data_IF_638018257251
#
_entry.id   IF_638018257251
#
_cell.length_a   1.000
_cell.length_b   1.000
_cell.length_c   1.000
_cell.angle_alpha   90.00
_cell.angle_beta   90.00
_cell.angle_gamma   90.00
#
_symmetry.space_group_name_H-M   'P 1'
#
loop_
_entity.id
_entity.type
_entity.pdbx_description
1 polymer ?
#
# COMPACT_ATOMS: atom_id res chain seq x y z
N UNK A 1 -59.33 -36.12 -59.78
CA UNK A 1 -60.22 -35.52 -58.65
C UNK A 1 -60.36 -34.83 -58.06
N UNK A 2 -59.94 -33.62 -56.93
CA UNK A 2 -61.70 -33.03 -56.81
C UNK A 2 -62.36 -33.25 -55.50
N UNK A 3 -62.75 -33.09 -54.34
CA UNK A 3 -62.57 -31.57 -53.70
C UNK A 3 -62.59 -31.84 -52.43
N UNK A 4 -62.65 -30.95 -51.47
CA UNK A 4 -62.70 -30.08 -50.13
C UNK A 4 -64.46 -30.37 -49.74
N UNK A 5 -64.40 -30.50 -48.13
CA UNK A 5 -64.96 -29.77 -47.46
C UNK A 5 -64.56 -29.99 -45.95
N UNK A 6 -63.44 -29.95 -44.78
CA UNK A 6 -63.69 -28.67 -43.79
C UNK A 6 -64.91 -28.69 -42.52
N UNK A 7 -64.93 -29.14 -41.83
CA UNK A 7 -65.05 -28.25 -40.50
C UNK A 7 -64.43 -28.74 -39.47
N UNK A 8 -63.60 -27.57 -38.39
CA UNK A 8 -63.30 -27.38 -38.16
C UNK A 8 -63.48 -27.31 -36.28
N UNK A 9 -62.84 -27.63 -34.63
CA UNK A 9 -62.98 -26.73 -33.53
C UNK A 9 -61.76 -27.08 -33.42
N UNK A 10 -60.10 -26.02 -33.09
CA UNK A 10 -60.33 -24.58 -32.41
C UNK A 10 -59.33 -25.52 -30.85
N UNK A 11 -58.30 -24.44 -31.05
CA UNK A 11 -57.14 -24.43 -29.57
C UNK A 11 -57.11 -25.14 -28.79
N UNK A 12 -55.88 -25.58 -28.54
CA UNK A 12 -55.08 -26.18 -27.94
C UNK A 12 -53.58 -25.85 -27.76
N UNK A 13 -53.34 -24.85 -28.08
CA UNK A 13 -51.46 -24.52 -27.73
C UNK A 13 -51.67 -24.15 -26.16
N UNK A 14 -50.68 -25.92 -26.10
CA UNK A 14 -49.96 -25.94 -24.81
C UNK A 14 -48.93 -25.17 -24.81
N UNK A 15 -48.44 -23.87 -25.08
CA UNK A 15 -47.34 -22.78 -24.97
C UNK A 15 -46.69 -23.64 -23.68
N UNK A 16 -45.44 -24.64 -23.99
CA UNK A 16 -44.01 -24.38 -22.94
C UNK A 16 -44.25 -23.81 -22.09
N UNK A 17 -45.06 -23.73 -20.81
CA UNK A 17 -44.24 -22.81 -19.99
C UNK A 17 -42.78 -22.91 -18.98
N UNK A 18 -42.15 -22.79 -20.81
CA UNK A 18 -40.81 -22.79 -19.53
C UNK A 18 -40.54 -21.93 -18.55
N UNK A 19 -39.67 -21.53 -17.88
CA UNK A 19 -39.63 -20.96 -16.56
C UNK A 19 -39.60 -19.57 -17.20
N UNK A 20 -40.77 -19.04 -16.97
CA UNK A 20 -40.78 -17.55 -16.59
C UNK A 20 -39.69 -16.73 -16.98
N UNK A 21 -38.56 -16.23 -17.56
CA UNK A 21 -38.04 -14.90 -17.55
C UNK A 21 -38.67 -13.71 -17.02
N UNK A 22 -38.10 -13.49 -15.77
CA UNK A 22 -38.75 -12.59 -15.16
C UNK A 22 -38.29 -11.06 -15.91
N UNK A 23 -39.35 -10.49 -16.14
CA UNK A 23 -38.93 -9.33 -16.80
C UNK A 23 -38.04 -8.15 -15.89
N UNK A 24 -37.05 -7.84 -15.90
CA UNK A 24 -35.77 -7.29 -15.46
C UNK A 24 -36.72 -5.97 -14.90
N UNK A 25 -36.38 -5.45 -13.69
CA UNK A 25 -36.99 -4.38 -12.80
C UNK A 25 -36.64 -3.08 -13.92
N UNK A 26 -37.54 -1.75 -14.25
CA UNK A 26 -36.96 -0.80 -14.95
C UNK A 26 -35.67 -0.42 -14.38
N UNK A 27 -35.25 -0.25 -12.79
CA UNK A 27 -33.76 -0.22 -12.34
C UNK A 27 -33.33 -1.24 -12.97
N UNK A 28 -33.02 -2.30 -13.37
CA UNK A 28 -32.36 -3.25 -13.50
C UNK A 28 -31.68 -3.80 -14.89
N UNK A 29 -32.77 -2.85 -15.71
CA UNK A 29 -32.55 -2.26 -16.88
C UNK A 29 -31.27 -1.51 -17.45
N UNK A 30 -31.85 0.06 -16.48
CA UNK A 30 -31.13 0.94 -16.33
C UNK A 30 -29.58 0.39 -15.73
N UNK A 31 -29.58 -0.38 -14.77
CA UNK A 31 -28.11 -0.87 -14.32
C UNK A 31 -27.82 -2.00 -15.52
N UNK A 32 -27.88 -2.86 -16.04
CA UNK A 32 -27.63 -3.62 -17.17
C UNK A 32 -26.84 -2.77 -18.66
N UNK A 33 -27.86 -1.55 -19.14
CA UNK A 33 -27.46 -0.64 -19.94
C UNK A 33 -25.92 0.35 -19.35
N UNK A 34 -25.63 0.76 -18.19
CA UNK A 34 -24.76 1.27 -17.92
C UNK A 34 -23.51 0.45 -17.65
N UNK A 35 -23.58 -0.52 -17.21
CA UNK A 35 -22.81 -1.57 -16.80
C UNK A 35 -22.15 -2.07 -18.42
N UNK A 36 -23.07 -2.81 -19.57
CA UNK A 36 -22.77 -2.70 -20.52
C UNK A 36 -21.83 -1.45 -21.47
N UNK A 37 -22.37 -0.27 -21.29
CA UNK A 37 -21.75 1.27 -21.60
C UNK A 37 -20.02 1.20 -20.71
N UNK A 38 -20.01 0.98 -19.71
CA UNK A 38 -18.57 0.42 -19.08
C UNK A 38 -18.05 -0.55 -19.70
N UNK A 39 -18.39 -1.73 -19.96
CA UNK A 39 -17.94 -3.22 -20.50
C UNK A 39 -17.21 -2.57 -22.26
N UNK A 40 -18.03 -1.48 -22.93
CA UNK A 40 -17.28 -1.56 -24.32
C UNK A 40 -16.29 -0.76 -24.24
N UNK A 41 -16.55 0.40 -23.20
CA UNK A 41 -15.51 1.39 -22.54
C UNK A 41 -13.97 0.24 -22.92
N UNK A 42 -14.10 -0.35 -21.65
CA UNK A 42 -12.91 -1.12 -21.39
C UNK A 42 -12.86 -1.95 -22.14
N UNK A 43 -13.27 -2.82 -23.28
CA UNK A 43 -13.09 -3.28 -24.35
C UNK A 43 -12.14 -2.46 -25.07
N UNK A 44 -12.22 -1.13 -25.69
CA UNK A 44 -11.75 -0.33 -26.74
C UNK A 44 -10.70 0.38 -25.64
N UNK A 45 -10.49 0.26 -24.34
CA UNK A 45 -8.82 0.86 -23.72
C UNK A 45 -8.28 -0.74 -24.15
N UNK A 46 -8.64 -2.24 -23.89
CA UNK A 46 -8.06 -3.09 -24.11
C UNK A 46 -7.37 -3.32 -25.23
N UNK A 47 -7.98 -2.81 -26.42
CA UNK A 47 -7.62 -3.17 -27.64
C UNK A 47 -6.81 -2.05 -27.80
N UNK A 48 -7.14 -0.44 -28.02
CA UNK A 48 -5.68 0.49 -27.71
C UNK A 48 -4.28 0.00 -26.85
N UNK A 49 -4.33 -0.38 -25.70
CA UNK A 49 -3.41 -1.05 -25.08
C UNK A 49 -2.39 -2.18 -25.66
N UNK A 50 -3.07 -3.16 -26.20
CA UNK A 50 -2.77 -4.69 -26.66
C UNK A 50 -2.12 -3.77 -28.25
N UNK A 51 -2.73 -2.96 -29.37
CA UNK A 51 -1.97 -1.70 -30.26
C UNK A 51 -0.45 -1.24 -29.58
N UNK A 52 -1.09 -0.50 -28.50
CA UNK A 52 0.33 0.08 -27.76
C UNK A 52 1.59 -0.97 -27.57
N UNK A 53 1.08 -2.22 -26.83
CA UNK A 53 2.12 -3.38 -26.44
C UNK A 53 3.51 -3.68 -27.69
N UNK A 54 2.28 -3.69 -29.04
CA UNK A 54 3.28 -3.77 -30.21
C UNK A 54 4.18 -2.77 -30.85
N UNK A 55 4.26 -1.86 -30.12
CA UNK A 55 5.03 -0.91 -30.63
C UNK A 55 6.45 -1.12 -29.50
N UNK A 56 6.58 -1.72 -28.74
CA UNK A 56 7.29 -2.06 -27.96
C UNK A 56 8.05 -3.44 -27.66
N UNK A 57 9.12 -3.81 -28.22
CA UNK A 57 9.66 -5.27 -27.97
C UNK A 57 9.84 -5.77 -27.01
N UNK A 58 10.02 -5.14 -26.00
CA UNK A 58 10.54 -5.44 -24.34
C UNK A 58 10.58 -4.44 -23.25
N UNK A 59 11.68 -4.51 -22.01
CA UNK A 59 11.29 -3.58 -21.24
C UNK A 59 10.19 -2.97 -20.73
N UNK A 60 11.35 -1.72 -19.52
CA UNK A 60 9.86 -1.46 -18.90
C UNK A 60 8.71 -0.96 -19.09
N UNK A 61 8.36 -0.29 -20.30
CA UNK A 61 7.10 0.10 -20.92
C UNK A 61 6.41 -1.20 -21.23
N UNK A 62 7.14 -1.72 -21.99
CA UNK A 62 5.99 -3.40 -22.17
C UNK A 62 5.29 -3.56 -20.93
N UNK A 63 6.15 -3.98 -19.59
CA UNK A 63 5.84 -4.45 -18.92
C UNK A 63 4.54 -3.86 -18.05
N UNK A 64 4.56 -2.53 -18.18
CA UNK A 64 3.50 -1.54 -17.81
C UNK A 64 2.30 -1.58 -18.46
N UNK A 65 2.37 -1.56 -19.65
CA UNK A 65 1.49 -1.50 -20.89
C UNK A 65 0.55 -3.14 -20.57
N UNK A 66 1.59 -4.29 -20.14
CA UNK A 66 1.09 -6.00 -19.96
C UNK A 66 0.49 -5.98 -18.61
N UNK A 67 1.03 -5.24 -17.43
CA UNK A 67 0.27 -4.51 -16.14
C UNK A 67 -1.28 -4.30 -16.65
N UNK A 68 -1.52 -3.28 -17.36
CA UNK A 68 -2.40 -2.53 -17.36
C UNK A 68 -3.52 -3.02 -18.05
N UNK A 69 -2.66 -3.93 -19.32
CA UNK A 69 -4.07 -5.05 -20.31
C UNK A 69 -4.59 -5.67 -19.65
N UNK A 70 -3.92 -6.53 -17.79
CA UNK A 70 -4.01 -7.78 -17.22
C UNK A 70 -5.51 -6.79 -16.57
N UNK A 71 -5.12 -5.48 -15.90
CA UNK A 71 -6.15 -4.79 -14.93
C UNK A 71 -7.37 -4.68 -16.05
N UNK A 72 -7.83 -4.19 -17.20
CA UNK A 72 -8.68 -3.98 -18.33
C UNK A 72 -9.59 -5.24 -18.52
N UNK A 73 -8.28 -6.23 -18.68
CA UNK A 73 -9.20 -7.55 -19.12
C UNK A 73 -10.11 -8.41 -17.50
N UNK A 74 -9.23 -7.97 -16.09
CA UNK A 74 -10.34 -8.25 -15.21
C UNK A 74 -11.21 -7.42 -14.88
N UNK A 75 -11.26 -5.85 -14.98
CA UNK A 75 -12.22 -5.16 -15.07
C UNK A 75 -13.11 -5.24 -16.32
N UNK A 76 -13.02 -5.84 -17.46
CA UNK A 76 -14.07 -6.76 -18.35
C UNK A 76 -14.52 -7.57 -17.35
N UNK A 77 -14.00 -8.86 -17.46
CA UNK A 77 -14.36 -10.11 -16.49
C UNK A 77 -15.64 -9.50 -15.06
N UNK A 78 -15.05 -8.83 -14.84
CA UNK A 78 -15.85 -8.28 -13.49
C UNK A 78 -17.31 -7.71 -14.61
N UNK A 79 -17.22 -6.69 -14.95
CA UNK A 79 -18.47 -6.34 -15.75
C UNK A 79 -19.37 -7.10 -16.12
N UNK A 80 -18.43 -8.19 -17.21
CA UNK A 80 -19.36 -9.68 -17.71
C UNK A 80 -20.32 -10.24 -16.35
N UNK A 81 -19.59 -10.67 -15.76
CA UNK A 81 -19.91 -11.10 -14.27
C UNK A 81 -21.27 -10.67 -13.76
N UNK A 82 -21.18 -9.20 -13.67
CA UNK A 82 -22.01 -8.42 -13.07
C UNK A 82 -23.72 -8.43 -13.82
N UNK A 83 -23.18 -8.28 -15.07
CA UNK A 83 -24.08 -8.00 -16.21
C UNK A 83 -24.85 -9.63 -16.51
N UNK A 84 -24.26 -10.47 -15.95
CA UNK A 84 -24.46 -11.90 -16.49
C UNK A 84 -26.12 -12.08 -15.06
N UNK A 85 -25.04 -11.55 -13.97
CA UNK A 85 -25.62 -12.10 -12.66
C UNK A 85 -27.33 -11.63 -12.59
N UNK A 86 -27.46 -9.57 -13.03
CA UNK A 86 -28.60 -8.90 -13.50
C UNK A 86 -29.60 -9.41 -14.05
N UNK A 87 -29.07 -10.25 -15.51
CA UNK A 87 -29.45 -10.69 -16.55
C UNK A 87 -30.18 -11.80 -16.39
N UNK A 88 -29.62 -12.92 -15.71
CA UNK A 88 -30.16 -14.07 -15.44
C UNK A 88 -31.63 -14.50 -14.19
N UNK A 89 -31.79 -12.75 -13.88
CA UNK A 89 -33.13 -13.07 -12.67
C UNK A 89 -32.68 -13.80 -11.60
N UNK A 90 -32.21 -14.10 -11.55
CA UNK A 90 -31.70 -15.87 -10.26
C UNK A 90 -31.54 -14.73 -8.61
N UNK A 91 -32.64 -14.96 -7.93
CA UNK A 91 -32.07 -14.62 -6.69
C UNK A 91 -31.22 -14.32 -6.31
N UNK A 92 -30.04 -13.97 -6.19
CA UNK A 92 -28.90 -14.05 -6.28
C UNK A 92 -28.86 -14.06 -3.87
N UNK A 93 -29.15 -15.18 -3.38
CA UNK A 93 -28.83 -15.28 -2.21
C UNK A 93 -27.25 -15.94 -1.98
N UNK A 94 -26.60 -15.10 -3.01
CA UNK A 94 -25.11 -14.90 -2.29
C UNK A 94 -24.73 -14.69 -0.71
N UNK A 95 -24.60 -15.65 -0.13
CA UNK A 95 -23.79 -15.10 1.49
C UNK A 95 -22.34 -15.14 0.77
N UNK A 96 -22.18 -13.72 0.45
CA UNK A 96 -21.05 -12.87 -0.07
C UNK A 96 -21.25 -11.75 0.64
N UNK A 97 -20.35 -11.24 1.39
CA UNK A 97 -20.87 -9.84 2.12
C UNK A 97 -20.61 -8.73 0.71
N UNK A 98 -22.09 -8.54 0.92
CA UNK A 98 -22.69 -7.61 -0.52
C UNK A 98 -22.29 -6.31 0.39
N UNK A 99 -20.93 -6.13 -0.53
CA UNK A 99 -20.25 -4.37 -0.45
C UNK A 99 -21.25 -3.72 -1.11
N UNK A 100 -22.79 -3.16 -0.58
CA UNK A 100 -23.41 -2.39 -1.25
C UNK A 100 -22.36 -1.16 -1.74
N UNK A 101 -23.09 -0.95 -2.88
CA UNK A 101 -22.62 0.35 -3.70
C UNK A 101 -22.35 1.78 -2.88
N UNK A 102 -21.37 1.98 -2.86
CA UNK A 102 -20.55 3.01 -2.04
C UNK A 102 -20.73 4.56 -2.91
N UNK A 103 -21.77 5.34 -3.18
CA UNK A 103 -21.49 6.06 -4.06
C UNK A 103 -20.37 7.29 -3.46
N UNK A 104 -20.10 7.60 -2.56
CA UNK A 104 -19.66 8.78 -1.63
C UNK A 104 -18.00 8.19 -2.09
N UNK A 105 -17.67 7.05 -2.41
CA UNK A 105 -16.53 6.51 -2.35
C UNK A 105 -16.60 6.37 -3.90
N UNK A 106 -17.35 6.21 -4.92
CA UNK A 106 -17.34 6.45 -6.20
C UNK A 106 -17.14 7.32 -7.10
N UNK A 107 -17.71 8.84 -5.91
CA UNK A 107 -17.25 10.24 -6.78
C UNK A 107 -16.50 10.95 -6.48
N UNK A 108 -15.62 9.82 -5.32
CA UNK A 108 -14.38 10.81 -4.64
C UNK A 108 -13.27 9.91 -5.66
N UNK A 109 -13.25 8.61 -5.92
CA UNK A 109 -12.61 8.27 -7.11
C UNK A 109 -13.16 8.79 -8.74
N UNK A 110 -13.85 8.97 -9.20
CA UNK A 110 -14.21 9.49 -10.16
C UNK A 110 -13.65 11.21 -10.30
N UNK A 111 -13.55 11.69 -9.11
CA UNK A 111 -13.14 12.54 -9.12
C UNK A 111 -11.60 12.79 -9.38
N UNK A 112 -10.97 11.63 -9.04
CA UNK A 112 -9.39 11.09 -8.74
C UNK A 112 -9.32 10.87 -10.33
N UNK A 113 -10.30 10.01 -10.98
CA UNK A 113 -9.79 9.36 -12.31
C UNK A 113 -9.82 10.76 -13.34
N UNK A 114 -10.63 11.58 -13.26
CA UNK A 114 -10.57 12.76 -14.09
C UNK A 114 -9.89 13.79 -13.74
N UNK A 115 -8.88 13.90 -12.86
CA UNK A 115 -7.32 14.68 -12.72
C UNK A 115 -6.52 13.46 -13.07
N UNK A 116 -6.54 12.34 -12.67
CA UNK A 116 -5.81 11.90 -13.53
C UNK A 116 -5.44 11.37 -14.97
N UNK A 117 -6.49 11.39 -15.53
CA UNK A 117 -6.97 11.68 -16.91
C UNK A 117 -6.21 12.69 -17.49
N UNK A 118 -6.46 13.49 -16.87
CA UNK A 118 -6.12 15.61 -17.75
C UNK A 118 -4.78 15.32 -17.17
N UNK A 119 -3.90 14.87 -16.34
CA UNK A 119 -2.41 14.69 -16.33
C UNK A 119 -1.92 14.28 -17.13
N UNK A 120 -2.28 12.74 -18.03
CA UNK A 120 -2.02 11.50 -18.46
C UNK A 120 -2.11 12.57 -19.96
N UNK A 121 -3.23 13.31 -20.06
CA UNK A 121 -3.18 14.04 -21.57
C UNK A 121 -1.91 15.31 -21.71
N UNK A 122 -2.36 16.26 -20.51
CA UNK A 122 -0.96 16.89 -20.59
C UNK A 122 0.76 16.09 -20.56
N UNK A 123 0.88 14.89 -19.85
CA UNK A 123 1.81 14.61 -20.30
C UNK A 123 2.43 13.98 -21.21
N UNK A 124 0.92 13.64 -22.14
CA UNK A 124 1.20 12.76 -23.60
C UNK A 124 1.42 14.39 -24.44
N UNK A 125 0.86 15.41 -24.48
CA UNK A 125 1.12 16.36 -24.84
C UNK A 125 2.55 17.19 -24.67
N UNK A 126 3.16 16.77 -23.67
CA UNK A 126 4.35 16.64 -23.78
C UNK A 126 5.53 15.95 -24.04
N UNK A 127 5.34 14.96 -23.43
CA UNK A 127 6.14 14.19 -24.36
C UNK A 127 6.32 13.90 -26.46
N UNK A 128 5.22 14.46 -26.80
CA UNK A 128 5.01 14.94 -28.23
C UNK A 128 5.98 15.94 -28.60
N UNK A 129 7.04 16.62 -27.44
CA UNK A 129 7.85 18.07 -27.99
C UNK A 129 8.90 17.20 -27.91
N UNK A 130 9.60 16.02 -27.65
CA UNK A 130 10.56 15.00 -27.59
C UNK A 130 10.65 14.28 -28.30
N UNK A 131 11.93 14.45 -29.16
CA UNK A 131 12.00 12.95 -30.32
C UNK A 131 13.03 11.79 -30.08
N UNK A 132 13.05 10.99 -29.75
CA UNK A 132 13.84 9.96 -28.88
C UNK A 132 14.36 10.34 -27.84
N UNK A 133 15.16 9.23 -27.82
CA UNK A 133 16.14 9.22 -26.20
C UNK A 133 15.66 9.34 -25.32
N UNK A 134 16.69 9.55 -23.91
CA UNK A 134 16.47 9.51 -22.29
C UNK A 134 15.12 9.92 -22.02
N UNK A 135 14.86 11.11 -22.32
CA UNK A 135 13.88 11.88 -22.02
C UNK A 135 12.58 11.64 -22.05
N UNK A 136 12.42 11.24 -23.84
CA UNK A 136 11.18 10.45 -24.23
C UNK A 136 10.80 8.98 -23.31
N UNK A 137 11.96 8.71 -23.35
CA UNK A 137 11.96 7.35 -22.76
C UNK A 137 11.30 7.11 -20.73
N UNK A 138 11.92 8.32 -20.38
CA UNK A 138 11.40 8.47 -18.79
C UNK A 138 10.07 9.22 -19.51
N UNK A 139 9.63 10.17 -19.60
CA UNK A 139 8.14 10.90 -20.07
C UNK A 139 7.35 9.46 -20.66
N UNK A 140 7.48 8.11 -21.69
CA UNK A 140 6.52 7.49 -21.79
C UNK A 140 6.78 6.31 -20.41
N UNK A 141 7.59 6.57 -19.71
CA UNK A 141 7.49 5.02 -18.37
C UNK A 141 6.80 6.04 -17.77
N UNK A 142 6.67 7.26 -17.58
CA UNK A 142 6.21 8.30 -16.46
C UNK A 142 4.87 7.90 -16.74
N UNK A 143 4.32 8.31 -18.17
CA UNK A 143 2.71 8.11 -18.89
C UNK A 143 2.27 6.44 -18.71
N UNK A 144 2.95 5.58 -18.93
CA UNK A 144 2.54 4.12 -18.81
C UNK A 144 2.21 4.04 -16.95
N UNK A 145 3.14 4.46 -16.43
CA UNK A 145 2.70 4.19 -15.21
C UNK A 145 1.60 4.97 -14.40
N UNK A 146 1.49 6.09 -14.92
CA UNK A 146 -0.02 6.74 -14.97
C UNK A 146 -0.81 6.02 -15.19
N UNK A 147 -1.01 5.71 -16.31
CA UNK A 147 -1.97 4.86 -17.28
C UNK A 147 -2.31 3.31 -15.93
N UNK A 148 -1.56 3.06 -15.76
CA UNK A 148 -1.73 1.58 -14.84
C UNK A 148 -2.42 1.94 -13.61
N UNK A 149 -1.83 3.24 -13.20
CA UNK A 149 -2.55 3.76 -12.04
C UNK A 149 -4.40 4.15 -12.38
N UNK A 150 -4.58 4.81 -13.17
CA UNK A 150 -5.77 5.27 -13.94
C UNK A 150 -6.40 3.67 -14.08
N UNK A 151 -5.57 2.76 -14.36
CA UNK A 151 -6.57 1.09 -14.46
C UNK A 151 -6.88 0.55 -13.04
N UNK A 152 -5.85 0.97 -12.33
CA UNK A 152 -6.25 0.69 -10.61
C UNK A 152 -7.24 1.30 -10.26
N UNK A 153 -7.62 2.61 -10.91
CA UNK A 153 -8.85 3.39 -9.78
C UNK A 153 -9.54 3.31 -10.22
N UNK A 154 -10.09 2.85 -11.91
CA UNK A 154 -11.11 2.69 -12.18
C UNK A 154 -12.04 1.00 -11.89
N UNK A 155 -10.69 0.16 -11.77
CA UNK A 155 -11.25 -1.14 -11.01
C UNK A 155 -11.81 -0.80 -9.40
N UNK A 156 -11.33 -0.03 -8.64
CA UNK A 156 -12.04 0.59 -7.48
C UNK A 156 -12.96 0.92 -7.60
N UNK A 157 -13.12 2.31 -8.50
CA UNK A 157 -14.45 2.60 -9.34
C UNK A 157 -15.71 1.40 -9.40
N UNK A 158 -15.61 1.01 -10.30
CA UNK A 158 -16.54 0.10 -10.44
C UNK A 158 -16.60 -0.74 -9.64
N UNK A 159 -15.99 -1.90 -8.42
CA UNK A 159 -15.80 -2.21 -7.36
C UNK A 159 -17.01 -1.42 -6.45
N UNK A 160 -16.68 0.18 -6.44
CA UNK A 160 -17.36 1.12 -5.38
C UNK A 160 -18.57 1.39 -5.71
N UNK A 161 -19.01 1.52 -7.00
CA UNK A 161 -20.04 2.11 -8.03
C UNK A 161 -20.85 1.11 -7.98
N UNK A 162 -20.76 -0.43 -8.36
CA UNK A 162 -21.24 -1.36 -8.81
C UNK A 162 -21.65 -2.71 -7.56
N UNK A 163 -20.85 -2.49 -6.39
CA UNK A 163 -20.78 -3.46 -5.77
C UNK A 163 -20.25 -4.73 -5.63
N UNK A 164 -18.89 -4.31 -6.84
CA UNK A 164 -18.09 -5.53 -7.56
C UNK A 164 -17.05 -6.25 -6.51
N UNK A 165 -16.60 -7.74 -6.04
CA UNK A 165 -15.93 -7.61 -5.47
C UNK A 165 -14.29 -7.54 -5.78
N UNK A 166 -13.59 -6.75 -5.03
CA UNK A 166 -12.05 -6.28 -5.22
C UNK A 166 -11.12 -7.49 -5.27
N UNK A 167 -10.43 -8.24 -5.88
CA UNK A 167 -9.74 -8.70 -6.58
C UNK A 167 -8.24 -8.32 -5.87
N UNK A 168 -8.16 -9.12 -4.81
CA UNK A 168 -6.07 -8.55 -4.48
C UNK A 168 -5.53 -8.94 -5.06
N UNK A 169 -4.94 -7.96 -6.24
CA UNK A 169 -3.32 -8.52 -6.86
C UNK A 169 -2.45 -8.64 -6.09
N UNK A 170 -2.41 -9.52 -5.12
CA UNK A 170 -0.75 -10.35 -5.27
C UNK A 170 -0.14 -10.21 -6.38
N UNK A 171 0.89 -9.87 -6.85
CA UNK A 171 2.03 -10.03 -7.68
C UNK A 171 2.57 -11.20 -7.56
N UNK A 172 2.44 -12.10 -8.71
CA UNK A 172 3.08 -13.00 -8.72
C UNK A 172 3.90 -13.03 -9.31
N UNK A 173 5.15 -12.47 -8.87
CA UNK A 173 6.46 -12.83 -9.26
C UNK A 173 7.00 -13.78 -7.97
N UNK A 174 6.56 -15.15 -7.23
CA UNK A 174 7.38 -15.49 -6.65
C UNK A 174 6.83 -17.17 -6.40
N UNK A 175 7.45 -18.21 -7.26
CA UNK A 175 7.28 -19.65 -6.28
C UNK A 175 6.39 -20.20 -7.29
N UNK A 176 6.44 -20.78 -8.06
CA UNK A 176 6.57 -22.47 -7.90
C UNK A 176 7.01 -23.17 -7.31
N UNK A 177 5.47 -23.47 -5.86
CA UNK A 177 5.93 -25.29 -5.49
C UNK A 177 4.39 -25.62 -5.09
N UNK A 178 3.84 -26.31 -5.27
CA UNK A 178 2.60 -26.84 -5.15
C UNK A 178 2.59 -27.61 -3.96
N UNK A 179 1.28 -27.44 -3.05
CA UNK A 179 0.52 -27.55 -2.15
C UNK A 179 1.55 -28.96 -1.35
N UNK A 180 0.80 -29.51 0.07
CA UNK A 180 0.43 -30.54 0.45
C UNK A 180 -0.05 -30.08 1.94
N UNK A 181 -1.30 -29.98 2.11
CA UNK A 181 -1.93 -29.97 3.68
C UNK A 181 -1.97 -31.69 4.09
N UNK A 182 -1.31 -31.79 4.90
CA UNK A 182 -1.78 -32.77 6.13
C UNK A 182 -1.21 -32.49 7.52
N UNK A 183 -2.66 -32.68 8.76
CA UNK A 183 -2.56 -32.68 9.81
C UNK A 183 -1.28 -33.61 10.11
N UNK A 184 -0.51 -33.61 11.16
CA UNK A 184 -0.05 -34.07 12.21
C UNK A 184 0.96 -33.54 13.34
N UNK A 185 0.51 -33.61 14.60
CA UNK A 185 1.43 -33.40 15.99
C UNK A 185 2.68 -34.32 15.58
N UNK A 186 3.58 -33.23 16.21
CA UNK A 186 4.61 -33.69 17.27
C UNK A 186 5.65 -32.89 17.79
N UNK A 187 5.84 -32.99 19.05
CA UNK A 187 6.06 -32.19 19.93
C UNK A 187 7.76 -32.03 19.81
N UNK A 188 8.58 -30.63 20.38
CA UNK A 188 10.00 -30.12 20.61
C UNK A 188 10.95 -29.97 19.48
N UNK A 189 11.63 -29.19 19.36
CA UNK A 189 12.29 -28.31 20.09
C UNK A 189 12.91 -26.89 19.58
N UNK A 190 12.71 -25.78 20.58
CA UNK A 190 13.84 -25.24 20.64
C UNK A 190 13.59 -23.54 19.76
N UNK A 191 12.28 -22.66 20.84
CA UNK A 191 12.55 -21.25 20.65
C UNK A 191 12.72 -21.14 22.03
N UNK A 192 14.01 -20.32 21.80
CA UNK A 192 14.30 -19.66 22.97
C UNK A 192 13.42 -18.43 23.48
N UNK A 193 12.69 -18.93 24.48
CA UNK A 193 11.34 -18.47 25.24
C UNK A 193 12.04 -16.97 26.13
N UNK A 194 11.71 -15.76 25.16
CA UNK A 194 11.53 -14.41 26.31
C UNK A 194 11.52 -14.88 27.68
N UNK A 195 12.93 -14.60 28.57
CA UNK A 195 12.96 -15.25 29.64
C UNK A 195 12.28 -13.91 31.00
N UNK A 196 12.21 -12.41 30.54
CA UNK A 196 12.28 -11.54 31.16
C UNK A 196 11.08 -10.83 30.60
N UNK A 197 10.13 -10.35 31.70
CA UNK A 197 8.80 -9.64 31.05
C UNK A 197 9.24 -8.21 30.59
N UNK A 198 8.15 -7.98 29.28
CA UNK A 198 8.19 -6.23 29.09
C UNK A 198 8.72 -5.41 29.90
N UNK A 199 9.40 -4.51 30.20
CA UNK A 199 9.46 -3.34 31.22
C UNK A 199 8.14 -1.93 30.67
N UNK A 200 8.30 -1.32 31.27
CA UNK A 200 6.97 0.11 30.90
C UNK A 200 7.92 0.54 29.93
N UNK A 201 8.48 0.77 29.18
CA UNK A 201 8.68 1.51 27.95
C UNK A 201 8.77 1.31 26.89
N UNK A 202 9.26 2.17 25.87
CA UNK A 202 8.68 2.08 24.75
C UNK A 202 9.13 0.59 23.86
N UNK A 203 8.45 0.11 23.15
CA UNK A 203 8.45 -1.28 23.03
C UNK A 203 8.36 -2.56 23.58
N UNK A 204 8.17 -2.02 25.22
CA UNK A 204 8.54 -2.44 26.32
C UNK A 204 10.29 -2.77 26.63
N UNK A 205 11.07 -2.03 25.87
CA UNK A 205 12.36 -1.41 26.45
C UNK A 205 12.46 -0.86 27.47
N UNK A 206 13.27 -0.18 28.48
CA UNK A 206 13.71 0.91 29.28
C UNK A 206 15.04 1.34 29.22
N UNK A 207 15.74 2.15 29.46
CA UNK A 207 16.75 2.93 29.87
C UNK A 207 17.57 2.10 30.53
N UNK A 208 18.88 2.03 29.93
CA UNK A 208 20.25 1.30 30.75
C UNK A 208 19.79 -0.16 30.57
N UNK A 209 18.95 -1.07 29.81
CA UNK A 209 19.13 -2.04 29.52
C UNK A 209 20.36 -2.67 28.87
N UNK A 210 20.75 -4.10 29.73
CA UNK A 210 22.16 -4.05 29.02
C UNK A 210 21.88 -5.09 27.77
N UNK A 211 22.75 -5.80 27.00
CA UNK A 211 22.71 -6.53 25.67
C UNK A 211 22.19 -7.51 26.11
N UNK A 212 22.38 -8.33 27.29
CA UNK A 212 22.07 -9.93 27.90
C UNK A 212 20.53 -9.87 28.26
N UNK A 213 20.08 -8.79 29.00
CA UNK A 213 18.86 -7.99 29.49
C UNK A 213 17.88 -8.06 28.68
N UNK A 214 18.51 -7.62 26.97
CA UNK A 214 17.18 -7.32 25.89
C UNK A 214 17.74 -8.60 25.35
N UNK A 215 18.70 -9.47 24.96
CA UNK A 215 18.60 -10.63 24.85
C UNK A 215 17.23 -11.76 25.17
N UNK A 216 17.38 -11.30 26.39
CA UNK A 216 16.42 -12.10 27.12
C UNK A 216 15.56 -11.83 27.42
N UNK A 217 14.45 -10.45 26.72
CA UNK A 217 13.26 -9.94 26.67
C UNK A 217 12.93 -10.49 25.32
N UNK A 218 13.60 -10.90 24.28
CA UNK A 218 13.08 -10.50 22.92
C UNK A 218 13.33 -12.15 22.00
N UNK A 219 12.60 -12.18 21.42
CA UNK A 219 12.59 -13.60 20.72
C UNK A 219 13.14 -13.75 19.15
N UNK A 220 14.63 -13.46 18.86
CA UNK A 220 14.62 -13.19 18.33
C UNK A 220 16.93 -13.55 18.76
N UNK A 221 17.21 -12.89 17.11
CA UNK A 221 19.43 -12.75 17.56
C UNK A 221 18.79 -10.88 17.40
N UNK A 222 19.55 -10.12 18.55
CA UNK A 222 20.50 -8.91 17.94
C UNK A 222 21.95 -9.48 17.53
N UNK A 223 22.34 -8.31 16.94
CA UNK A 223 23.37 -8.05 15.73
C UNK A 223 23.88 -7.08 16.09
N UNK A 224 25.15 -7.18 16.23
CA UNK A 224 25.74 -6.00 16.39
C UNK A 224 25.93 -5.28 14.52
N UNK A 225 25.78 -4.45 14.19
CA UNK A 225 25.96 -3.73 12.89
C UNK A 225 27.02 -2.55 12.70
N UNK A 226 27.02 -1.68 13.93
CA UNK A 226 28.05 -0.60 13.60
C UNK A 226 28.40 -0.78 14.98
N UNK A 227 29.98 -1.03 15.58
CA UNK A 227 30.42 -1.42 16.32
C UNK A 227 31.18 0.23 16.94
N UNK A 228 31.02 1.12 16.36
CA UNK A 228 32.02 2.25 16.30
C UNK A 228 30.33 3.10 17.20
N UNK A 229 29.26 2.66 16.76
CA UNK A 229 27.93 3.53 17.57
C UNK A 229 27.33 2.45 18.20
N UNK A 230 28.20 1.56 18.99
CA UNK A 230 27.72 0.61 19.84
C UNK A 230 25.78 0.54 19.24
N UNK A 231 25.86 0.31 17.85
CA UNK A 231 24.76 -0.45 17.21
C UNK A 231 24.26 -1.35 16.94
N UNK A 232 23.12 -2.18 17.56
CA UNK A 232 22.98 -3.38 17.25
C UNK A 232 21.46 -3.71 16.83
N UNK A 233 20.79 -4.16 15.88
CA UNK A 233 19.73 -4.50 15.00
C UNK A 233 18.88 -5.92 15.79
N UNK A 234 17.70 -6.06 15.44
CA UNK A 234 16.83 -6.81 16.12
C UNK A 234 15.58 -6.46 14.94
N UNK A 235 14.94 -7.79 15.47
CA UNK A 235 13.70 -7.41 14.38
C UNK A 235 12.36 -8.34 15.08
N UNK A 236 12.83 -8.39 16.40
CA UNK A 236 11.82 -8.23 17.47
C UNK A 236 12.05 -7.46 19.06
N UNK A 237 10.76 -6.98 19.75
CA UNK A 237 10.70 -6.40 20.64
C UNK A 237 9.83 -6.65 21.46
N UNK A 238 9.88 -6.67 22.99
CA UNK A 238 9.25 -7.16 23.82
C UNK A 238 7.71 -7.04 24.29
N UNK A 239 7.47 -6.24 23.25
CA UNK A 239 5.93 -5.42 23.27
C UNK A 239 5.56 -5.72 22.35
N UNK A 240 4.99 -6.52 21.91
CA UNK A 240 5.13 -6.40 19.81
C UNK A 240 4.26 -5.56 19.31
N UNK A 241 4.45 -5.22 18.49
CA UNK A 241 4.13 -4.00 17.39
C UNK A 241 4.57 -4.55 15.69
N UNK A 242 3.16 -4.84 14.68
CA UNK A 242 3.17 -5.28 13.50
C UNK A 242 3.58 -3.99 12.73
N UNK A 243 3.47 -2.81 12.67
CA UNK A 243 3.87 -1.34 12.31
C UNK A 243 5.53 -1.32 11.55
N UNK A 244 6.18 -1.76 12.13
CA UNK A 244 7.82 -1.71 12.44
C UNK A 244 8.54 -3.01 12.21
N UNK A 245 9.13 -3.22 11.27
CA UNK A 245 9.90 -4.36 10.85
C UNK A 245 11.19 -4.54 11.33
N UNK A 246 12.20 -3.45 11.96
CA UNK A 246 13.48 -4.12 12.15
C UNK A 246 13.97 -2.74 13.62
N UNK A 247 14.33 -3.29 14.42
CA UNK A 247 14.95 -2.54 15.77
C UNK A 247 16.66 -2.03 15.36
N UNK A 248 17.00 -0.86 15.31
CA UNK A 248 17.96 -0.23 15.46
C UNK A 248 18.08 0.23 17.38
N UNK A 249 19.03 -0.59 18.47
CA UNK A 249 19.00 -0.70 19.56
C UNK A 249 20.75 0.47 19.82
N UNK A 250 20.82 1.66 20.55
CA UNK A 250 22.16 1.90 20.86
C UNK A 250 22.31 1.72 21.79
N UNK A 251 23.25 0.92 22.43
CA UNK A 251 23.42 -0.24 23.76
C UNK A 251 25.13 0.47 24.37
N UNK A 252 24.93 1.36 25.34
CA UNK A 252 26.69 1.31 25.45
C UNK A 252 26.86 0.40 26.20
N UNK A 253 28.32 -0.37 26.55
CA UNK A 253 28.94 -1.11 27.09
C UNK A 253 28.85 -0.85 28.97
N UNK A 254 28.59 0.71 29.21
CA UNK A 254 28.69 1.03 30.59
C UNK A 254 27.26 1.91 30.98
N UNK A 255 26.54 2.54 30.22
CA UNK A 255 24.94 2.96 30.57
C UNK A 255 24.10 2.37 30.01
N UNK A 256 24.33 1.15 29.37
CA UNK A 256 22.93 0.13 28.68
C UNK A 256 22.29 1.20 27.87
N UNK A 257 21.39 0.46 27.48
CA UNK A 257 20.20 1.02 26.38
C UNK A 257 20.14 2.74 26.44
N UNK A 258 20.29 3.23 25.40
CA UNK A 258 20.22 4.84 25.47
C UNK A 258 19.22 5.57 24.19
N UNK A 259 19.08 4.84 22.94
CA UNK A 259 18.51 4.91 22.13
C UNK A 259 17.53 3.81 21.24
N UNK A 260 16.21 4.02 20.86
CA UNK A 260 16.11 2.77 19.74
C UNK A 260 15.56 3.81 18.80
N UNK A 261 15.66 3.24 17.59
CA UNK A 261 15.40 3.73 16.16
C UNK A 261 14.80 1.99 15.80
N UNK A 262 13.27 2.65 15.94
CA UNK A 262 12.35 1.77 14.83
C UNK A 262 11.61 1.60 13.93
N UNK A 263 12.51 1.20 12.93
CA UNK A 263 11.86 1.33 10.96
C UNK A 263 10.91 0.80 10.41
N UNK A 264 10.02 1.40 10.17
CA UNK A 264 8.19 0.92 9.55
C UNK A 264 8.97 -0.01 8.65
N UNK A 265 7.59 -0.87 7.94
CA UNK A 265 7.11 -1.58 7.09
C UNK A 265 7.47 -0.75 5.54
N UNK A 266 7.79 -1.06 4.72
CA UNK A 266 8.22 -0.58 3.43
C UNK A 266 6.78 0.14 2.74
N UNK A 267 6.47 0.93 2.29
CA UNK A 267 5.11 1.57 2.16
C UNK A 267 5.45 2.11 0.40
N UNK A 268 4.84 1.11 -0.15
CA UNK A 268 4.65 1.78 -1.49
C UNK A 268 3.43 3.08 -1.85
N UNK A 269 4.09 3.85 -2.27
CA UNK A 269 3.97 5.45 -2.48
C UNK A 269 3.68 5.97 -4.29
N UNK A 270 2.77 6.90 -4.26
CA UNK A 270 3.46 7.77 -5.36
C UNK A 270 4.27 8.85 -5.26
N UNK A 271 4.89 9.87 -6.35
CA UNK A 271 5.40 10.30 -6.90
C UNK A 271 5.17 11.39 -5.96
N UNK A 272 4.28 12.00 -5.33
CA UNK A 272 3.65 12.65 -4.25
C UNK A 272 3.27 12.49 -2.95
N UNK A 273 3.60 11.28 -2.72
CA UNK A 273 4.28 10.49 -1.14
C UNK A 273 2.97 10.34 -0.14
N UNK A 274 1.72 10.40 -1.35
CA UNK A 274 0.59 10.05 -0.34
C UNK A 274 0.36 9.29 0.97
N UNK A 275 0.65 7.90 0.44
CA UNK A 275 0.23 6.64 1.34
C UNK A 275 1.47 6.93 2.70
N UNK A 276 2.75 7.75 2.63
CA UNK A 276 3.78 7.85 3.17
C UNK A 276 3.49 8.89 4.14
N UNK A 277 2.67 9.68 2.96
CA UNK A 277 2.28 11.35 4.41
C UNK A 277 0.97 10.77 4.93
N UNK A 278 -0.06 9.86 4.89
CA UNK A 278 -0.66 9.27 6.09
C UNK A 278 -0.62 8.67 7.31
N UNK A 279 0.89 7.75 6.65
CA UNK A 279 1.08 6.88 7.62
C UNK A 279 2.04 7.61 8.53
N UNK A 280 2.66 8.63 7.80
CA UNK A 280 3.16 9.45 9.10
C UNK A 280 2.59 10.05 9.81
N UNK A 281 1.11 10.48 9.36
CA UNK A 281 0.32 11.53 9.80
C UNK A 281 -0.67 10.61 10.81
N UNK A 282 -0.81 9.70 10.95
CA UNK A 282 -1.09 8.35 11.78
C UNK A 282 -0.72 8.22 12.93
N UNK A 283 0.71 7.65 12.65
CA UNK A 283 1.57 7.52 13.67
C UNK A 283 1.71 8.82 14.42
N UNK A 284 2.35 10.06 14.20
CA UNK A 284 2.27 11.24 14.62
C UNK A 284 0.72 11.78 15.73
N UNK A 285 -0.13 11.63 15.12
CA UNK A 285 -1.66 11.65 15.87
C UNK A 285 -1.60 10.79 17.53
N UNK A 286 -1.59 9.32 16.86
CA UNK A 286 -1.11 8.37 17.99
C UNK A 286 -0.45 9.15 18.91
N UNK A 287 0.70 9.14 19.06
CA UNK A 287 1.82 9.50 19.91
C UNK A 287 1.47 10.83 20.24
N UNK A 288 0.84 11.72 19.50
CA UNK A 288 0.38 13.22 20.49
C UNK A 288 -0.56 13.05 20.92
N UNK A 289 -1.41 11.80 21.12
CA UNK A 289 -2.10 11.64 22.52
C UNK A 289 -1.86 11.47 23.32
N UNK A 290 -0.12 10.71 23.70
CA UNK A 290 0.87 10.23 24.65
C UNK A 290 1.58 11.23 25.11
N UNK A 291 2.05 12.06 24.38
CA UNK A 291 3.45 13.16 24.45
C UNK A 291 2.87 14.14 24.29
N UNK A 292 1.57 14.52 23.75
CA UNK A 292 1.44 15.89 23.49
C UNK A 292 1.83 16.46 22.53
N UNK A 293 1.62 18.00 21.64
CA UNK A 293 1.67 18.30 20.91
C UNK A 293 3.12 18.47 19.99
N UNK A 294 3.51 17.41 19.06
CA UNK A 294 4.90 17.59 18.10
C UNK A 294 4.93 19.46 17.52
N UNK A 295 6.76 18.88 17.56
CA UNK A 295 6.73 20.76 16.42
C UNK A 295 6.81 19.77 15.14
N UNK A 296 6.18 19.53 14.71
CA UNK A 296 6.20 19.32 12.81
C UNK A 296 6.70 20.19 12.13
N UNK A 297 7.39 19.51 10.95
CA UNK A 297 8.24 20.23 9.80
C UNK A 297 7.93 19.48 8.84
N UNK A 298 7.77 20.26 7.19
CA UNK A 298 7.84 19.67 6.19
C UNK A 298 8.85 20.73 5.21
N UNK A 299 10.29 20.64 5.67
CA UNK A 299 10.99 21.41 4.78
C UNK A 299 11.58 20.92 3.45
N UNK A 300 11.62 21.66 2.66
CA UNK A 300 12.34 21.00 1.20
C UNK A 300 13.47 22.54 1.42
N UNK A 301 14.87 21.90 1.49
CA UNK A 301 16.06 22.61 1.06
C UNK A 301 15.84 23.73 0.45
N UNK A 302 16.77 24.74 0.65
CA UNK A 302 16.77 25.54 -0.32
C UNK A 302 17.40 25.59 -1.45
N UNK A 303 16.93 25.64 -2.80
CA UNK A 303 17.78 25.79 -4.24
C UNK A 303 17.73 24.27 -4.77
N UNK A 304 16.64 23.12 -3.87
CA UNK A 304 16.44 22.00 -4.57
C UNK A 304 15.49 22.08 -5.77
N UNK A 305 15.30 21.68 -7.10
CA UNK A 305 14.27 21.21 -7.43
C UNK A 305 13.45 20.69 -7.90
N UNK A 306 13.51 20.15 -6.54
CA UNK A 306 12.11 18.59 -6.32
C UNK A 306 10.97 19.62 -5.26
N UNK A 307 10.30 20.83 -6.20
CA UNK A 307 9.79 21.53 -5.79
C UNK A 307 8.32 21.82 -5.91
N UNK A 308 7.90 20.73 -7.25
CA UNK A 308 6.82 20.79 -7.62
C UNK A 308 6.20 19.33 -6.53
N UNK A 309 4.78 19.51 -6.44
CA UNK A 309 4.01 18.44 -5.43
C UNK A 309 4.35 16.77 -6.14
N UNK A 310 4.26 16.80 -7.14
CA UNK A 310 4.85 15.28 -7.58
C UNK A 310 6.44 15.12 -7.31
N UNK A 311 7.24 16.20 -7.00
CA UNK A 311 8.54 15.14 -6.98
C UNK A 311 8.51 15.62 -5.74
N UNK A 312 7.94 15.06 -4.50
CA UNK A 312 7.69 14.93 -3.37
C UNK A 312 8.83 13.83 -2.19
N UNK A 313 8.42 12.84 -3.11
CA UNK A 313 9.00 11.52 -2.76
C UNK A 313 10.47 11.68 -3.45
N UNK A 314 10.28 12.36 -4.44
CA UNK A 314 12.13 12.63 -4.74
C UNK A 314 12.88 13.51 -3.83
N UNK A 315 12.60 14.88 -3.37
CA UNK A 315 13.20 15.29 -3.10
C UNK A 315 13.39 14.89 -1.28
N UNK A 316 12.37 13.53 -0.68
CA UNK A 316 12.60 12.67 0.32
C UNK A 316 13.57 11.55 0.05
N UNK A 317 13.65 11.31 -1.30
CA UNK A 317 14.73 10.15 -1.38
C UNK A 317 15.86 10.63 -1.32
N UNK A 318 16.44 12.13 -2.04
CA UNK A 318 17.51 13.04 -2.57
C UNK A 318 17.88 13.53 -1.09
N UNK A 319 17.22 13.34 0.10
CA UNK A 319 17.67 13.89 1.24
C UNK A 319 17.85 15.58 1.01
N UNK A 320 16.77 16.16 0.30
CA UNK A 320 16.59 17.61 0.07
C UNK A 320 15.01 17.78 0.49
N UNK A 321 14.60 17.03 0.79
CA UNK A 321 13.35 17.70 1.47
C UNK A 321 13.00 16.53 2.34
N UNK A 322 12.63 17.25 4.35
CA UNK A 322 12.44 16.48 5.33
C UNK A 322 11.07 16.72 5.82
N UNK A 323 9.99 15.95 5.94
CA UNK A 323 8.93 15.68 6.79
C UNK A 323 9.36 14.87 8.39
N UNK A 324 9.42 15.50 8.90
CA UNK A 324 9.43 15.24 10.63
C UNK A 324 8.58 15.53 11.82
N UNK A 325 8.63 14.71 12.61
CA UNK A 325 7.82 15.62 13.76
C UNK A 325 8.33 15.07 15.03
N UNK A 326 8.83 16.33 16.29
CA UNK A 326 10.01 15.93 17.33
C UNK A 326 8.94 16.48 18.42
N UNK A 327 9.42 15.42 19.47
CA UNK A 327 9.17 16.34 21.34
C UNK A 327 10.33 16.15 21.65
N UNK A 328 10.29 17.38 22.33
CA UNK A 328 11.22 17.94 23.16
C UNK A 328 11.03 18.46 24.90
N UNK A 329 9.87 18.75 24.44
CA UNK A 329 8.89 19.49 25.60
C UNK A 329 8.61 18.28 26.96
N UNK A 330 9.21 17.95 27.97
CA UNK A 330 8.64 17.14 28.50
C UNK A 330 7.37 17.21 29.58
N UNK A 331 6.56 16.21 28.88
CA UNK A 331 5.46 15.93 29.87
C UNK A 331 5.67 14.62 30.28
N UNK A 332 4.47 14.14 31.50
CA UNK A 332 4.54 13.05 31.97
C UNK A 332 5.41 11.55 32.65
N UNK A 333 4.20 11.60 30.91
CA UNK A 333 4.46 10.02 29.97
C UNK A 333 6.18 10.59 29.66
N UNK A 334 7.16 10.86 29.33
CA UNK A 334 7.93 11.31 28.69
C UNK A 334 9.34 10.72 30.32
N UNK A 335 8.62 11.91 31.26
CA UNK A 335 9.45 11.46 32.17
C UNK A 335 9.04 10.41 33.04
N UNK A 336 8.53 10.16 32.95
CA UNK A 336 7.91 8.42 33.47
C UNK A 336 9.02 7.45 32.70
N UNK A 337 8.98 7.28 31.38
CA UNK A 337 9.68 6.58 30.21
C UNK A 337 11.27 7.10 30.38
N UNK A 338 11.86 7.70 31.33
CA UNK A 338 12.89 8.91 31.22
C UNK A 338 13.59 8.79 29.49
N UNK A 339 12.38 9.94 28.83
CA UNK A 339 12.81 10.00 27.41
C UNK A 339 13.29 11.45 27.56
N UNK A 340 14.49 11.82 26.64
CA UNK A 340 14.97 12.88 26.21
C UNK A 340 14.40 13.70 25.31
N UNK A 341 13.97 12.77 24.18
CA UNK A 341 13.57 13.44 22.90
C UNK A 341 12.60 11.75 22.30
N UNK A 342 11.70 11.97 21.05
CA UNK A 342 10.80 11.61 20.56
C UNK A 342 11.24 12.28 18.71
N UNK A 343 11.57 11.80 17.60
CA UNK A 343 11.59 12.14 16.77
C UNK A 343 10.80 10.86 15.83
N UNK A 344 9.98 11.30 14.76
CA UNK A 344 9.29 10.28 13.29
C UNK A 344 9.92 11.86 12.50
N UNK A 345 9.77 10.16 11.23
CA UNK A 345 10.54 11.26 10.24
C UNK A 345 9.97 9.84 9.08
N UNK A 346 9.70 10.89 7.98
CA UNK A 346 9.55 9.51 6.62
C UNK A 346 10.93 10.08 6.26
N UNK A 347 11.10 8.52 5.65
CA UNK A 347 12.51 8.27 4.54
C UNK A 347 11.71 7.63 3.22
N UNK A 348 12.86 7.73 2.94
CA UNK A 348 12.10 7.10 1.10
C UNK A 348 13.96 6.26 0.77
N UNK A 349 13.29 5.64 0.20
CA UNK A 349 14.68 4.17 -0.72
C UNK A 349 14.72 4.82 -2.17
N UNK A 350 13.23 5.31 -2.83
CA UNK A 350 13.09 5.45 -4.31
C UNK A 350 12.00 6.59 -4.18
N UNK A 351 11.74 6.84 -5.37
CA UNK A 351 10.87 8.16 -5.61
C UNK A 351 9.51 7.65 -5.43
N UNK A 352 9.24 6.38 -5.19
CA UNK A 352 8.18 5.25 -4.95
C UNK A 352 7.75 4.17 -3.73
N UNK A 353 8.92 4.72 -3.48
CA UNK A 353 8.60 3.42 -1.81
C UNK A 353 9.39 4.54 -0.89
N UNK A 354 9.04 4.07 0.14
CA UNK A 354 9.32 4.61 1.82
C UNK A 354 8.80 4.24 2.78
N UNK A 355 9.32 4.42 4.30
CA UNK A 355 8.90 4.05 4.95
C UNK A 355 9.13 4.85 6.61
N UNK A 356 8.55 4.48 7.26
CA UNK A 356 8.26 5.77 9.22
C UNK A 356 9.36 5.36 9.75
N UNK A 357 10.40 6.19 10.29
CA UNK A 357 11.37 6.17 11.14
C UNK A 357 11.13 6.76 12.12
N UNK A 358 10.89 5.49 13.45
CA UNK A 358 10.65 6.10 14.65
C UNK A 358 11.53 6.26 15.52
N UNK A 359 11.75 7.48 16.78
CA UNK A 359 12.96 7.58 17.48
C UNK A 359 12.82 7.42 18.93
N UNK A 360 13.11 6.82 19.54
CA UNK A 360 13.11 7.12 21.19
C UNK A 360 14.62 7.53 21.70
N UNK A 361 14.96 8.68 22.53
CA UNK A 361 16.26 8.89 22.93
C UNK A 361 16.00 9.21 24.43
N UNK A 362 16.88 8.02 25.00
CA UNK A 362 16.92 8.27 26.57
C UNK A 362 17.34 9.41 27.05
N UNK A 363 17.18 9.82 28.81
CA UNK A 363 17.88 10.64 29.23
C UNK A 363 19.42 10.38 29.41
N UNK A 364 19.79 8.91 29.43
CA UNK A 364 21.55 8.66 29.25
C UNK A 364 22.05 8.65 27.87
N UNK A 365 21.11 9.37 27.50
CA UNK A 365 22.30 9.41 25.56
C UNK A 365 23.33 10.22 25.72
N UNK A 366 23.62 11.34 26.48
CA UNK A 366 24.65 12.08 26.38
C UNK A 366 25.86 11.05 27.13
N UNK A 367 26.00 10.64 28.28
CA UNK A 367 26.87 9.99 28.44
C UNK A 367 26.85 8.27 27.26
N UNK A 368 26.61 7.85 26.30
CA UNK A 368 26.80 7.16 25.46
C UNK A 368 26.96 8.07 24.13
N UNK A 369 26.56 9.23 23.86
CA UNK A 369 27.31 10.00 23.24
C UNK A 369 28.87 10.37 23.43
N UNK A 370 28.76 10.72 24.53
CA UNK A 370 30.49 10.83 24.99
C UNK A 370 31.19 9.57 24.92
N UNK A 371 30.47 8.57 25.55
CA UNK A 371 31.27 6.95 25.23
C UNK A 371 32.07 6.99 23.80
N UNK A 372 30.87 6.69 22.74
CA UNK A 372 31.37 6.69 21.69
C UNK A 372 32.41 7.68 21.07
N UNK A 373 32.81 8.71 21.53
CA UNK A 373 33.38 10.00 21.03
C UNK A 373 34.86 9.28 21.44
N UNK A 374 34.54 9.37 22.50
CA UNK A 374 36.45 8.76 23.74
C UNK A 374 36.42 7.36 22.93
N UNK A 375 36.24 6.46 22.58
CA UNK A 375 36.40 5.00 22.15
C UNK A 375 36.99 5.55 20.32
N UNK A 376 36.35 6.54 19.67
CA UNK A 376 36.61 7.02 18.51
C UNK A 376 37.91 7.61 18.37
N UNK A 377 37.91 8.27 19.47
CA UNK A 377 39.84 9.31 19.46
C UNK A 377 40.94 7.82 20.24
N UNK A 378 40.37 7.06 21.02
CA UNK A 378 41.51 6.16 21.09
C UNK A 378 41.82 5.41 20.16
N UNK A 379 41.01 5.09 18.85
CA UNK A 379 41.65 3.81 17.78
C UNK A 379 41.61 4.68 16.77
N UNK A 380 42.60 6.23 16.60
CA UNK A 380 43.60 6.99 15.98
C UNK A 380 44.91 7.11 17.21
#
# INVERSE_FOLDING_TARGET
MRKKIVLAIFIGSLLISGCGQKELSPQDIELVNNLKSELSQVENDISESKSEQNLYSGGLIKSLITAKTEVLEVNKALLQQRINALESGAKVNIVIEQTQANQDLANKLEAEINQIKKEIESEKNEAKKYSGGLILSMKLATIATQEQTLATLQQKYLSAKYGLAPINYDNQLSNNNSQINTKENIKSDNEKQSMLPPESGPFGFKIGLTRENIESMITGEIRLVDDEQNLYLTNSSPKKNSEFSSFGLVISPTVGLCQIRAIGNDIKTNSYGQPLRQEFNELVNTLESLYGKPKQEDILLSGSIWRNPQDWMMGLYKQERYLSARWKEQNDNMKENELSSIAVEARADSGSNGYIFLQYTFANNPECVKEIEENKKSSF
#
